data_IF_846801168852
#
_entry.id   IF_846801168852
#
_cell.length_a   1.000
_cell.length_b   1.000
_cell.length_c   1.000
_cell.angle_alpha   90.00
_cell.angle_beta   90.00
_cell.angle_gamma   90.00
#
_symmetry.space_group_name_H-M   'P 1'
#
loop_
_entity.id
_entity.type
_entity.pdbx_description
1 polymer ?
#
# COMPACT_ATOMS: atom_id res chain seq x y z
N UNK A 1 6.21 16.81 -0.45
CA UNK A 1 6.13 15.09 -1.46
C UNK A 1 4.80 15.35 -1.15
N UNK A 2 4.41 13.85 -2.20
CA UNK A 2 2.84 13.64 -2.79
C UNK A 2 2.15 12.70 -1.49
N UNK A 3 0.91 13.03 -0.93
CA UNK A 3 0.47 12.32 0.48
C UNK A 3 -0.04 11.29 -0.22
N UNK A 4 -0.72 11.72 -1.24
CA UNK A 4 -1.69 10.28 -2.06
C UNK A 4 -0.38 9.47 -2.91
N UNK A 5 0.64 9.70 -3.19
CA UNK A 5 1.62 8.20 -3.32
C UNK A 5 1.90 7.82 -2.74
N UNK A 6 2.08 8.56 -0.92
CA UNK A 6 2.25 7.80 -0.13
C UNK A 6 2.11 6.54 0.35
N UNK A 7 0.15 7.12 0.28
CA UNK A 7 -1.25 6.32 0.54
C UNK A 7 -1.07 5.23 0.04
N UNK A 8 -0.84 5.37 -1.29
CA UNK A 8 -0.97 4.34 -2.47
C UNK A 8 0.02 3.35 -2.34
N UNK A 9 1.34 4.04 -2.37
CA UNK A 9 2.25 2.71 -1.92
C UNK A 9 2.33 1.71 -0.76
N UNK A 10 1.93 2.73 0.25
CA UNK A 10 1.56 1.55 1.89
C UNK A 10 0.77 1.27 2.03
N UNK A 11 -0.58 1.22 1.41
CA UNK A 11 -1.47 -0.02 0.84
C UNK A 11 -0.54 -0.59 0.07
N UNK A 12 -0.13 -0.69 -0.99
CA UNK A 12 0.54 -1.82 -1.55
C UNK A 12 1.08 -2.84 -1.49
N UNK A 13 1.97 -2.20 -0.20
CA UNK A 13 3.26 -2.71 0.45
C UNK A 13 2.09 -3.85 1.77
N UNK A 14 1.08 -3.14 2.17
CA UNK A 14 0.24 -3.83 3.39
C UNK A 14 -0.05 -4.73 2.74
N UNK A 15 -0.53 -4.72 1.32
CA UNK A 15 -2.20 -5.59 0.95
C UNK A 15 -0.81 -7.07 0.19
N UNK A 16 0.47 -6.80 0.07
CA UNK A 16 1.34 -7.48 -0.35
C UNK A 16 1.49 -8.49 0.42
N UNK A 17 1.40 -7.95 1.79
CA UNK A 17 1.75 -9.06 3.09
C UNK A 17 0.38 -9.76 3.28
N UNK A 18 -0.95 -9.49 3.05
CA UNK A 18 -2.17 -9.92 3.16
C UNK A 18 -2.30 -11.05 1.84
N UNK A 19 -1.77 -10.91 0.74
CA UNK A 19 -1.65 -11.44 -0.54
C UNK A 19 -0.97 -11.81 -1.39
N UNK A 20 0.32 -12.40 -0.67
CA UNK A 20 2.04 -12.26 -1.44
C UNK A 20 1.47 -12.71 -2.94
N UNK A 21 0.86 -13.55 -3.20
CA UNK A 21 0.49 -14.24 -4.25
C UNK A 21 -0.07 -13.18 -5.79
N UNK A 22 -0.22 -12.02 -5.35
CA UNK A 22 -0.66 -11.03 -5.17
C UNK A 22 0.14 -9.75 -6.12
N UNK A 23 1.67 -10.12 -5.17
CA UNK A 23 2.38 -8.81 -5.18
C UNK A 23 2.57 -8.57 -5.98
N UNK A 24 2.86 -8.56 -7.58
CA UNK A 24 3.41 -7.82 -8.57
C UNK A 24 2.44 -6.54 -8.63
N UNK A 25 0.88 -7.82 -8.81
CA UNK A 25 -0.39 -6.80 -9.50
C UNK A 25 -0.58 -5.45 -8.16
N UNK A 26 -0.81 -6.29 -7.23
CA UNK A 26 -0.15 -4.89 -5.84
C UNK A 26 0.78 -3.70 -5.97
N UNK A 27 1.81 -4.17 -6.31
CA UNK A 27 2.85 -3.10 -6.12
C UNK A 27 2.93 -1.83 -7.48
N UNK A 28 2.10 -2.89 -8.54
CA UNK A 28 2.21 -1.91 -9.97
C UNK A 28 1.28 -0.88 -9.85
N UNK A 29 0.06 -1.35 -9.26
CA UNK A 29 -1.05 -1.25 -8.59
C UNK A 29 -0.95 0.43 -8.13
N UNK A 30 -0.52 0.61 -6.87
CA UNK A 30 0.44 1.33 -6.17
C UNK A 30 1.33 2.29 -6.73
N UNK A 31 2.28 2.04 -7.90
CA UNK A 31 3.16 2.41 -8.18
C UNK A 31 2.28 3.79 -9.07
N UNK A 32 0.97 2.80 -10.08
CA UNK A 32 0.34 3.47 -11.04
C UNK A 32 -0.93 4.70 -9.95
N UNK A 33 -1.15 4.36 -9.32
CA UNK A 33 -1.99 5.43 -8.49
C UNK A 33 -1.26 6.52 -8.03
N UNK A 34 0.42 6.53 -8.17
CA UNK A 34 1.33 7.89 -7.34
C UNK A 34 1.24 8.87 -9.27
N UNK A 35 1.68 7.72 -9.82
CA UNK A 35 1.81 8.30 -11.51
C UNK A 35 0.53 9.19 -11.83
N UNK A 36 -0.75 8.85 -11.42
CA UNK A 36 -1.73 8.89 -12.08
C UNK A 36 -2.16 10.47 -11.84
N UNK A 37 -1.23 11.03 -10.51
CA UNK A 37 -1.42 12.50 -9.90
C UNK A 37 -0.51 12.88 -10.66
N UNK A 38 0.46 12.89 -11.53
CA UNK A 38 1.38 13.53 -12.42
C UNK A 38 1.08 13.42 -13.14
N UNK A 39 -0.11 13.00 -13.69
CA UNK A 39 -0.77 12.86 -15.22
C UNK A 39 -1.97 13.81 -14.84
N UNK A 40 -2.52 13.63 -13.51
CA UNK A 40 -3.93 14.77 -13.37
C UNK A 40 -3.03 16.28 -13.15
N UNK A 41 -2.13 16.14 -13.01
CA UNK A 41 -1.35 17.95 -13.21
C UNK A 41 -1.03 18.24 -11.58
N UNK A 42 -1.56 17.66 -10.72
CA UNK A 42 -1.39 17.48 -9.31
C UNK A 42 -0.38 17.84 -8.30
N UNK A 43 0.56 17.10 -8.41
CA UNK A 43 1.86 16.60 -8.43
C UNK A 43 3.17 16.43 -9.27
N UNK A 44 4.12 17.13 -8.54
CA UNK A 44 5.88 16.84 -9.71
C UNK A 44 5.44 15.31 -10.06
N UNK A 45 6.74 14.88 -10.33
CA UNK A 45 7.80 13.65 -10.52
C UNK A 45 8.28 13.27 -8.93
N UNK A 46 8.96 14.15 -8.82
CA UNK A 46 9.24 14.20 -7.05
C UNK A 46 8.79 14.20 -6.35
N UNK A 47 7.57 14.68 -6.22
CA UNK A 47 6.75 14.50 -5.40
C UNK A 47 6.18 13.14 -4.80
N UNK A 48 6.21 12.33 -5.75
CA UNK A 48 5.32 11.25 -6.53
C UNK A 48 6.69 10.23 -5.57
N UNK A 49 7.93 10.13 -5.98
CA UNK A 49 9.17 9.36 -5.80
C UNK A 49 9.15 9.59 -4.21
N UNK A 50 9.52 10.78 -3.74
CA UNK A 50 9.47 11.38 -2.29
C UNK A 50 8.16 10.20 -1.48
N UNK A 51 6.96 10.65 -2.02
CA UNK A 51 5.83 9.73 -1.52
C UNK A 51 6.19 8.44 -0.76
N UNK A 52 6.68 7.99 -2.19
CA UNK A 52 6.51 6.59 -2.31
C UNK A 52 7.74 6.18 -0.81
N UNK A 53 8.92 7.01 -0.77
CA UNK A 53 9.79 6.65 0.06
C UNK A 53 9.77 7.18 1.80
N UNK A 54 8.29 8.05 1.68
CA UNK A 54 7.81 8.27 2.76
C UNK A 54 6.45 7.41 3.17
N UNK A 55 5.68 6.37 1.89
CA UNK A 55 5.31 5.56 2.69
C UNK A 55 5.94 3.99 2.68
N UNK A 56 7.00 4.27 2.16
CA UNK A 56 7.91 2.55 2.62
C UNK A 56 8.01 2.55 3.81
N UNK A 57 8.80 3.57 4.48
CA UNK A 57 9.24 4.17 5.90
C UNK A 57 8.29 4.21 7.11
N UNK A 58 6.74 4.70 6.48
CA UNK A 58 5.76 5.17 7.40
C UNK A 58 5.48 3.20 7.71
N UNK A 59 4.98 2.04 6.37
CA UNK A 59 4.54 0.96 6.74
C UNK A 59 5.97 0.34 7.60
N UNK A 60 7.16 0.34 7.67
CA UNK A 60 8.54 0.10 8.20
C UNK A 60 8.31 0.50 9.78
N UNK A 61 7.90 1.74 10.01
CA UNK A 61 7.50 2.02 11.51
C UNK A 61 6.07 1.55 11.81
N UNK A 62 5.07 1.27 11.27
CA UNK A 62 4.01 0.58 11.25
C UNK A 62 4.16 -0.83 11.96
N UNK A 63 5.27 -1.85 11.41
CA UNK A 63 5.42 -2.97 11.79
C UNK A 63 5.87 -3.41 12.89
N UNK A 64 6.46 -1.99 13.84
CA UNK A 64 6.83 -2.47 15.40
C UNK A 64 5.48 -1.71 16.18
N UNK A 65 3.85 -1.49 15.40
CA UNK A 65 3.19 -0.94 16.50
C UNK A 65 2.12 -2.24 16.50
N UNK A 66 1.77 -2.60 18.24
CA UNK A 66 0.76 -3.67 18.36
C UNK A 66 -0.42 -3.34 17.83
N UNK A 67 -0.97 -2.10 17.82
CA UNK A 67 -2.20 -1.66 17.23
C UNK A 67 -2.49 -2.01 15.48
N UNK A 68 -0.81 -2.29 14.86
CA UNK A 68 -1.45 -1.88 13.89
C UNK A 68 -0.86 -3.91 13.42
N UNK A 69 -0.37 -4.61 14.10
CA UNK A 69 -0.06 -6.03 14.09
C UNK A 69 -1.35 -6.48 14.24
N UNK A 70 -2.14 -6.43 15.49
CA UNK A 70 -3.68 -7.14 15.36
C UNK A 70 -4.24 -6.86 14.37
N UNK A 71 -4.70 -5.19 13.97
CA UNK A 71 -5.42 -5.25 12.46
C UNK A 71 -4.97 -6.06 11.41
N UNK A 72 -3.50 -6.31 11.25
CA UNK A 72 -3.25 -6.62 10.20
C UNK A 72 -3.22 -8.57 10.57
N UNK A 73 -3.31 -8.67 11.05
CA UNK A 73 -3.90 -10.25 11.93
C UNK A 73 -5.30 -10.72 11.94
N UNK A 74 -6.34 -9.60 11.70
CA UNK A 74 -7.49 -9.48 11.53
C UNK A 74 -8.09 -9.43 10.53
N UNK A 75 -6.80 -8.69 9.51
CA UNK A 75 -7.46 -8.39 7.90
C UNK A 75 -7.13 -9.49 7.27
N UNK A 76 -6.07 -10.34 7.86
CA UNK A 76 -5.34 -11.59 7.16
C UNK A 76 -6.53 -12.73 7.34
N UNK A 77 -7.46 -12.62 8.40
CA UNK A 77 -8.13 -13.80 8.42
C UNK A 77 -9.47 -12.98 7.75
N UNK A 78 -9.91 -12.07 7.43
CA UNK A 78 -10.81 -11.69 6.38
C UNK A 78 -10.51 -11.39 4.88
N UNK A 79 -9.27 -11.72 4.49
CA UNK A 79 -8.66 -12.23 3.46
C UNK A 79 -9.16 -13.45 3.24
N UNK A 80 -8.68 -14.20 4.00
CA UNK A 80 -8.97 -15.71 3.95
C UNK A 80 -10.11 -16.20 3.66
N UNK A 81 -11.30 -16.00 4.51
CA UNK A 81 -12.16 -15.92 4.62
C UNK A 81 -13.20 -15.42 3.13
N UNK A 82 -13.05 -14.26 2.73
CA UNK A 82 -13.23 -14.21 1.74
C UNK A 82 -13.11 -14.81 -0.11
N UNK A 83 -11.98 -15.23 -0.15
CA UNK A 83 -11.32 -16.13 -0.61
C UNK A 83 -11.91 -17.77 -0.92
N UNK A 84 -11.99 -18.04 0.57
CA UNK A 84 -12.91 -19.04 0.67
C UNK A 84 -14.20 -19.06 0.25
N UNK A 85 -14.98 -18.26 0.27
CA UNK A 85 -16.42 -17.76 -0.39
C UNK A 85 -16.12 -17.31 -1.42
N UNK A 86 -15.33 -17.21 -2.67
CA UNK A 86 -15.42 -17.40 -3.78
C UNK A 86 -15.31 -15.38 -4.08
N UNK A 87 -14.75 -14.87 -3.10
CA UNK A 87 -14.95 -13.14 -3.43
C UNK A 87 -13.27 -12.64 -3.68
#
# INVERSE_FOLDING_TARGET
PSGHAALGWAWALVLTELAPERADALLLRGRAFGQSRGICGVHWKSDIEAGRVIGAATVARLRVNEIFQAQLAAARKEVVRARAAGQ
#
